data_IF_550755248024
#
_entry.id   IF_550755248024
#
_cell.length_a   1.000
_cell.length_b   1.000
_cell.length_c   1.000
_cell.angle_alpha   90.00
_cell.angle_beta   90.00
_cell.angle_gamma   90.00
#
_symmetry.space_group_name_H-M   'P 1'
#
loop_
_entity.id
_entity.type
_entity.pdbx_description
1 polymer ?
#
# COMPACT_ATOMS: atom_id res chain seq x y z
N UNK A 1 -15.17 -94.34 -25.01
CA UNK A 1 -16.18 -93.63 -25.25
C UNK A 1 -16.81 -92.40 -24.11
N UNK A 2 -16.19 -91.50 -24.18
CA UNK A 2 -16.89 -90.30 -23.60
C UNK A 2 -15.95 -89.18 -23.95
N UNK A 3 -16.37 -87.91 -24.12
CA UNK A 3 -15.91 -86.61 -24.98
C UNK A 3 -15.66 -85.99 -23.58
N UNK A 4 -14.48 -85.26 -23.64
CA UNK A 4 -13.90 -84.45 -22.40
C UNK A 4 -14.39 -83.41 -22.72
N UNK A 5 -15.29 -82.13 -22.61
CA UNK A 5 -14.73 -80.39 -22.79
C UNK A 5 -13.93 -79.88 -22.03
N UNK A 6 -13.22 -79.40 -23.24
CA UNK A 6 -12.13 -78.14 -22.53
C UNK A 6 -12.72 -76.81 -21.81
N UNK A 7 -13.35 -76.22 -21.03
CA UNK A 7 -13.45 -75.04 -20.69
C UNK A 7 -12.29 -74.11 -20.54
N UNK A 8 -11.97 -73.06 -21.92
CA UNK A 8 -10.97 -71.77 -21.93
C UNK A 8 -11.47 -70.93 -20.84
N UNK A 9 -11.32 -70.57 -19.82
CA UNK A 9 -11.24 -69.19 -19.15
C UNK A 9 -10.38 -68.31 -19.61
N UNK A 10 -11.05 -67.23 -19.74
CA UNK A 10 -10.70 -66.21 -20.34
C UNK A 10 -10.16 -65.24 -19.79
N UNK A 11 -9.50 -64.69 -19.17
CA UNK A 11 -9.19 -63.91 -17.98
C UNK A 11 -8.64 -62.05 -18.78
N UNK A 12 -9.65 -61.59 -18.04
CA UNK A 12 -10.24 -60.16 -19.04
C UNK A 12 -9.14 -59.12 -17.57
N UNK A 13 -7.80 -58.18 -18.20
CA UNK A 13 -6.96 -58.29 -17.84
C UNK A 13 -7.54 -56.45 -17.83
N UNK A 14 -8.40 -56.00 -16.51
CA UNK A 14 -8.52 -54.15 -16.68
C UNK A 14 -7.55 -53.34 -16.20
N UNK A 15 -7.00 -53.16 -17.61
CA UNK A 15 -5.85 -51.82 -17.29
C UNK A 15 -6.97 -50.67 -16.73
N UNK A 16 -6.56 -50.58 -15.16
CA UNK A 16 -7.30 -49.04 -14.70
C UNK A 16 -6.27 -48.15 -15.17
N UNK A 17 -6.69 -47.25 -16.54
CA UNK A 17 -5.78 -46.20 -16.66
C UNK A 17 -5.56 -45.21 -15.06
N UNK A 18 -5.10 -45.31 -14.39
CA UNK A 18 -4.78 -43.88 -13.37
C UNK A 18 -4.54 -42.43 -14.06
N UNK A 19 -5.42 -41.83 -14.77
CA UNK A 19 -5.23 -40.61 -14.74
C UNK A 19 -4.79 -39.58 -13.70
N UNK A 20 -3.61 -39.42 -13.25
CA UNK A 20 -2.64 -38.47 -12.66
C UNK A 20 -2.85 -37.03 -13.42
N UNK A 21 -3.90 -36.46 -13.30
CA UNK A 21 -4.60 -35.15 -13.24
C UNK A 21 -3.29 -34.03 -12.11
N UNK A 22 -2.47 -33.71 -12.88
CA UNK A 22 -0.81 -32.67 -12.44
C UNK A 22 -2.05 -31.20 -12.03
N UNK A 23 -2.13 -31.40 -11.13
CA UNK A 23 -2.99 -30.11 -10.79
C UNK A 23 -1.26 -28.79 -11.06
N UNK A 24 -1.52 -28.43 -12.17
CA UNK A 24 -0.70 -26.77 -12.37
C UNK A 24 -0.57 -25.92 -10.95
N UNK A 25 0.62 -26.28 -10.43
CA UNK A 25 0.48 -24.93 -9.35
C UNK A 25 0.28 -23.97 -10.07
N UNK A 26 -0.79 -23.37 -9.78
CA UNK A 26 -0.92 -21.38 -10.58
C UNK A 26 0.50 -20.91 -9.72
N UNK A 27 1.35 -20.11 -10.30
CA UNK A 27 1.86 -19.49 -9.75
C UNK A 27 1.65 -18.31 -9.70
N UNK A 28 1.71 -17.69 -8.66
CA UNK A 28 1.15 -16.20 -7.83
C UNK A 28 1.54 -15.28 -8.87
N UNK A 29 0.40 -14.76 -9.12
CA UNK A 29 1.26 -13.37 -10.23
C UNK A 29 2.46 -12.77 -9.56
N UNK A 30 2.79 -12.41 -10.94
CA UNK A 30 3.97 -11.39 -10.23
C UNK A 30 3.41 -10.17 -9.78
N UNK A 31 4.32 -8.98 -8.76
CA UNK A 31 3.00 -8.07 -7.88
C UNK A 31 4.07 -6.97 -8.97
N UNK A 32 2.35 -5.84 -9.49
CA UNK A 32 2.59 -5.06 -9.96
C UNK A 32 3.94 -4.14 -9.73
N UNK A 33 4.49 -3.98 -10.31
CA UNK A 33 5.80 -2.92 -10.35
C UNK A 33 5.86 -1.40 -10.07
N UNK A 34 4.74 -1.24 -10.87
CA UNK A 34 4.46 0.18 -10.96
C UNK A 34 3.78 0.21 -9.37
N UNK A 35 3.21 -0.41 -8.58
CA UNK A 35 2.94 -0.21 -7.06
C UNK A 35 3.85 -0.24 -6.15
N UNK A 36 5.16 -1.24 -6.56
CA UNK A 36 6.03 -0.91 -5.92
C UNK A 36 7.23 -0.77 -6.22
N UNK A 37 7.48 0.37 -6.51
CA UNK A 37 8.53 1.81 -6.33
C UNK A 37 9.20 1.70 -5.50
N UNK A 38 10.62 1.03 -6.37
CA UNK A 38 11.93 0.94 -5.50
C UNK A 38 13.15 1.93 -6.32
N UNK A 39 13.89 2.31 -5.88
CA UNK A 39 15.12 3.11 -6.88
C UNK A 39 15.88 2.32 -7.07
N UNK A 40 16.71 2.55 -8.23
CA UNK A 40 17.55 1.68 -8.97
C UNK A 40 18.71 1.64 -8.03
N UNK A 41 19.46 0.17 -8.41
CA UNK A 41 20.41 -0.57 -7.44
C UNK A 41 21.55 0.33 -7.33
N UNK A 42 21.90 1.09 -8.01
CA UNK A 42 22.70 2.53 -7.84
C UNK A 42 22.74 3.59 -7.31
N UNK A 43 21.47 3.69 -7.22
CA UNK A 43 21.34 4.99 -6.55
C UNK A 43 21.72 5.03 -5.74
N UNK A 44 22.63 6.28 -5.40
CA UNK A 44 23.44 6.83 -4.58
C UNK A 44 22.42 8.11 -3.53
N UNK A 45 22.46 7.88 -2.49
CA UNK A 45 21.79 9.19 -1.84
C UNK A 45 23.07 10.46 -1.89
N UNK A 46 21.98 11.57 -2.00
CA UNK A 46 22.80 13.19 -2.21
C UNK A 46 23.27 13.10 -0.57
N UNK A 47 24.37 13.84 -0.48
CA UNK A 47 24.93 13.74 0.27
C UNK A 47 24.62 15.17 1.28
N UNK A 48 24.42 15.16 2.28
CA UNK A 48 23.65 15.90 3.25
C UNK A 48 23.73 17.56 2.93
N UNK A 49 23.32 18.59 2.78
CA UNK A 49 22.97 19.60 2.32
C UNK A 49 23.10 20.17 4.18
N UNK A 50 23.73 21.74 4.07
CA UNK A 50 23.12 22.73 5.20
C UNK A 50 22.02 23.94 4.28
N UNK A 51 21.77 23.37 3.34
CA UNK A 51 20.91 24.07 2.84
C UNK A 51 19.73 24.17 3.31
N UNK A 52 19.21 25.31 3.91
CA UNK A 52 17.60 25.28 4.12
C UNK A 52 16.67 25.70 3.46
N UNK A 53 14.99 24.81 3.78
CA UNK A 53 14.61 24.05 3.48
C UNK A 53 13.25 25.07 3.71
N UNK A 54 12.33 25.34 3.12
CA UNK A 54 10.81 26.12 3.07
C UNK A 54 9.41 25.52 2.31
N UNK A 55 8.67 25.28 2.59
CA UNK A 55 7.75 24.90 1.91
C UNK A 55 6.59 25.80 2.08
N UNK A 56 5.13 26.39 1.16
CA UNK A 56 4.31 26.94 1.46
C UNK A 56 3.21 27.13 2.49
N UNK A 57 3.30 28.35 2.77
CA UNK A 57 2.60 28.58 3.99
C UNK A 57 2.95 28.29 5.32
N UNK A 58 4.34 27.62 5.22
CA UNK A 58 5.19 27.47 6.53
C UNK A 58 6.12 28.82 7.06
N UNK A 59 6.24 29.30 8.20
CA UNK A 59 7.35 29.50 8.74
C UNK A 59 8.38 28.98 9.02
N UNK A 60 8.49 27.80 9.51
CA UNK A 60 9.65 26.75 9.94
C UNK A 60 10.72 27.00 9.26
N UNK A 61 11.78 26.40 8.90
CA UNK A 61 12.51 26.68 8.41
C UNK A 61 13.22 25.07 9.13
N UNK A 62 13.79 24.20 7.87
CA UNK A 62 14.87 22.93 8.57
C UNK A 62 15.92 22.95 7.42
N UNK A 63 17.08 22.32 7.34
CA UNK A 63 17.93 22.03 7.15
C UNK A 63 17.73 20.54 6.18
N UNK A 64 18.42 20.48 5.38
CA UNK A 64 18.27 19.11 4.39
C UNK A 64 18.78 17.82 5.50
N UNK A 65 19.90 18.17 6.36
CA UNK A 65 20.06 17.19 7.31
C UNK A 65 18.88 16.80 8.25
N UNK A 66 17.70 17.89 8.42
CA UNK A 66 17.27 17.96 9.56
C UNK A 66 15.93 17.08 8.75
N UNK A 67 15.71 16.92 7.57
CA UNK A 67 14.42 16.88 7.09
C UNK A 67 15.26 14.98 6.70
N UNK A 68 15.88 14.68 6.56
CA UNK A 68 16.50 13.86 5.91
C UNK A 68 16.67 12.91 7.80
N UNK A 69 17.13 13.40 8.98
CA UNK A 69 17.08 13.18 10.26
C UNK A 69 15.76 11.63 10.55
N UNK A 70 16.15 10.36 10.59
CA UNK A 70 15.16 9.80 11.05
C UNK A 70 14.50 9.70 12.45
N UNK A 71 15.29 10.44 12.74
CA UNK A 71 15.00 11.29 14.51
C UNK A 71 14.47 12.16 14.91
N UNK A 72 13.53 12.63 13.84
CA UNK A 72 13.09 14.24 13.54
C UNK A 72 11.84 14.32 12.02
N UNK A 73 10.63 14.33 12.94
CA UNK A 73 9.01 14.68 11.95
C UNK A 73 9.49 16.19 11.58
N UNK A 74 9.88 16.53 10.14
CA UNK A 74 9.33 18.31 10.22
C UNK A 74 8.08 18.28 10.58
N UNK A 75 7.95 19.16 11.07
CA UNK A 75 6.68 20.00 11.49
C UNK A 75 6.40 21.23 10.90
N UNK A 76 5.89 20.95 9.78
CA UNK A 76 5.67 22.91 8.78
C UNK A 76 4.60 23.23 9.18
N UNK A 77 3.25 22.42 9.91
CA UNK A 77 2.22 23.03 9.62
C UNK A 77 1.48 22.58 11.20
N UNK A 78 2.29 23.15 12.34
CA UNK A 78 1.47 22.54 13.33
C UNK A 78 0.65 23.31 14.28
N UNK A 79 -0.07 23.96 13.68
CA UNK A 79 -1.16 24.76 13.56
C UNK A 79 -2.63 23.19 13.48
N UNK A 80 -2.30 22.11 12.36
CA UNK A 80 -3.13 21.27 11.86
C UNK A 80 -3.25 20.21 12.69
N UNK A 81 -2.57 19.95 13.87
CA UNK A 81 -2.61 18.61 14.76
C UNK A 81 -2.26 19.17 15.97
N UNK A 82 -2.94 18.16 16.89
CA UNK A 82 -2.44 17.94 17.96
C UNK A 82 -0.82 18.46 18.54
N UNK A 83 -0.53 18.54 19.29
CA UNK A 83 0.64 17.79 20.05
C UNK A 83 1.62 16.56 19.63
N UNK A 84 2.23 16.51 18.61
CA UNK A 84 2.94 15.00 18.76
C UNK A 84 3.59 14.40 19.86
N UNK A 85 3.18 13.14 20.12
CA UNK A 85 3.80 12.61 21.42
C UNK A 85 5.38 12.30 21.06
N UNK A 86 6.35 12.04 21.81
CA UNK A 86 7.52 11.70 21.31
C UNK A 86 8.05 10.76 20.41
N UNK A 87 7.42 9.59 20.34
CA UNK A 87 7.69 8.67 19.49
C UNK A 87 7.44 9.05 18.21
N UNK A 88 6.33 9.96 17.80
CA UNK A 88 6.12 11.03 16.58
C UNK A 88 6.90 11.29 16.18
N UNK A 89 7.39 12.64 17.18
CA UNK A 89 8.16 13.79 16.54
C UNK A 89 9.57 13.01 16.61
N UNK A 90 10.40 12.37 17.65
CA UNK A 90 11.35 12.20 17.57
C UNK A 90 12.00 10.75 17.70
N UNK A 91 11.05 10.00 17.97
CA UNK A 91 11.33 8.51 18.34
C UNK A 91 12.28 8.15 19.74
N UNK A 92 12.95 7.16 19.58
CA UNK A 92 13.83 6.42 20.64
C UNK A 92 14.88 6.14 20.03
N UNK A 93 15.86 7.40 20.05
CA UNK A 93 17.42 6.96 19.08
C UNK A 93 18.18 5.79 20.51
N UNK A 94 19.04 4.79 19.80
CA UNK A 94 19.69 4.57 18.30
C UNK A 94 18.42 3.76 17.42
N UNK A 95 17.44 3.51 17.89
CA UNK A 95 16.13 2.06 17.15
C UNK A 95 15.03 2.48 16.74
N UNK A 96 14.36 3.00 17.54
CA UNK A 96 13.16 3.20 16.63
C UNK A 96 13.20 4.85 15.93
N UNK A 97 12.92 4.71 15.08
CA UNK A 97 12.51 5.84 13.94
C UNK A 97 11.57 6.84 14.39
N UNK A 98 11.94 8.17 14.29
CA UNK A 98 10.18 8.86 14.71
C UNK A 98 9.05 8.58 13.64
N UNK A 99 7.96 8.35 14.22
CA UNK A 99 6.57 7.56 13.25
C UNK A 99 6.32 8.38 12.29
N UNK A 100 6.18 9.90 12.66
CA UNK A 100 6.01 10.90 11.68
C UNK A 100 6.85 11.59 10.80
N UNK A 101 8.29 10.96 10.97
CA UNK A 101 9.48 11.01 9.79
C UNK A 101 8.69 10.11 8.49
N UNK A 102 8.63 9.11 8.38
CA UNK A 102 7.64 8.54 7.29
C UNK A 102 6.21 8.84 7.18
N UNK A 103 5.38 8.63 8.11
CA UNK A 103 4.45 8.79 8.00
C UNK A 103 3.29 10.54 7.92
N UNK A 104 4.51 11.37 8.48
CA UNK A 104 4.26 12.56 8.57
C UNK A 104 3.47 13.05 9.49
N UNK A 105 4.02 14.17 9.87
CA UNK A 105 3.46 15.02 11.41
C UNK A 105 1.92 14.69 11.41
N UNK A 106 1.28 14.94 10.39
CA UNK A 106 -0.71 14.95 10.15
C UNK A 106 -1.14 13.65 9.84
N UNK A 107 0.00 12.93 9.71
CA UNK A 107 -0.27 11.36 9.21
C UNK A 107 -0.82 11.12 7.58
N UNK A 108 -0.85 11.75 6.79
CA UNK A 108 -1.47 11.87 5.67
C UNK A 108 -0.26 10.40 4.50
N UNK A 109 0.57 10.41 4.76
CA UNK A 109 1.33 9.44 4.26
C UNK A 109 2.09 9.63 3.04
N UNK A 110 1.95 9.05 1.56
CA UNK A 110 2.57 8.69 0.49
C UNK A 110 2.35 7.73 -0.19
N UNK A 111 2.45 8.01 -1.48
CA UNK A 111 2.36 6.55 -2.17
C UNK A 111 3.36 4.99 -1.43
N UNK A 112 4.58 5.86 -0.88
CA UNK A 112 5.77 4.88 -0.48
C UNK A 112 4.92 4.43 0.89
N UNK A 113 3.61 4.78 1.39
CA UNK A 113 3.77 4.78 2.97
C UNK A 113 2.30 5.18 3.06
N UNK A 114 1.74 4.36 4.34
CA UNK A 114 0.31 4.41 4.27
C UNK A 114 0.52 5.54 5.14
N UNK A 115 -1.10 6.29 4.65
CA UNK A 115 -1.58 7.09 5.42
C UNK A 115 -2.29 6.32 6.95
N UNK A 116 -2.40 7.09 7.94
CA UNK A 116 -2.69 6.75 9.42
C UNK A 116 -3.25 7.57 9.65
N UNK A 117 -3.99 8.74 8.74
CA UNK A 117 -4.98 10.10 9.56
C UNK A 117 -6.42 9.08 9.98
N UNK A 118 -6.64 8.92 10.39
CA UNK A 118 -8.19 8.74 11.33
C UNK A 118 -7.85 6.91 11.25
N UNK A 119 -7.42 6.39 11.17
CA UNK A 119 -7.52 5.04 10.77
C UNK A 119 -7.81 4.40 12.32
N UNK A 120 -8.48 3.48 12.91
CA UNK A 120 -8.82 3.14 13.90
C UNK A 120 -7.93 2.95 15.11
N UNK A 121 -7.96 3.42 16.03
CA UNK A 121 -6.91 2.92 17.34
C UNK A 121 -6.83 1.51 17.11
N UNK A 122 -7.53 0.52 17.53
CA UNK A 122 -7.36 -1.22 17.51
C UNK A 122 -6.51 -1.78 15.95
N UNK A 123 -7.37 -0.87 15.07
CA UNK A 123 -6.23 -1.57 13.77
C UNK A 123 -5.43 -1.06 13.55
N UNK A 124 -4.85 0.22 14.15
CA UNK A 124 -2.59 0.41 14.37
C UNK A 124 -2.23 -0.83 15.05
N UNK A 125 -3.11 -0.67 16.57
CA UNK A 125 -2.09 -1.59 17.33
C UNK A 125 -2.18 -3.26 16.57
N UNK A 126 -3.27 -3.58 15.99
CA UNK A 126 -3.15 -5.31 15.27
C UNK A 126 -2.32 -5.26 14.19
N UNK A 127 -2.09 -3.76 13.47
CA UNK A 127 -1.34 -3.66 12.22
C UNK A 127 -0.05 -3.80 13.15
N UNK A 128 0.44 -3.23 13.84
CA UNK A 128 1.75 -3.23 14.41
C UNK A 128 1.98 -4.50 14.92
N UNK A 129 1.20 -5.49 15.04
CA UNK A 129 1.41 -6.65 16.17
C UNK A 129 1.60 -7.48 14.79
N UNK A 130 0.72 -7.72 13.98
CA UNK A 130 0.99 -8.48 12.52
C UNK A 130 1.73 -8.10 11.76
N UNK A 131 3.09 -6.75 11.82
CA UNK A 131 4.31 -6.98 11.45
C UNK A 131 5.53 -7.46 12.56
N UNK A 132 4.79 -7.23 13.33
CA UNK A 132 6.04 -7.88 14.55
C UNK A 132 6.37 -9.54 14.62
N UNK A 133 4.79 -10.30 14.38
CA UNK A 133 4.88 -11.72 15.00
C UNK A 133 4.88 -11.88 12.79
N UNK A 134 5.28 -11.31 12.09
CA UNK A 134 5.47 -11.52 10.66
C UNK A 134 4.41 -11.84 9.90
N UNK A 135 3.02 -11.98 10.18
CA UNK A 135 1.70 -12.08 9.69
C UNK A 135 1.29 -10.97 8.87
N UNK A 136 2.14 -9.66 8.73
CA UNK A 136 1.96 -8.38 7.64
C UNK A 136 3.26 -8.84 7.46
N UNK A 137 3.83 -8.93 6.13
CA UNK A 137 4.85 -8.90 5.46
C UNK A 137 4.81 -7.75 4.13
N UNK A 138 5.91 -8.63 2.85
CA UNK A 138 6.04 -7.67 2.20
C UNK A 138 6.09 -8.79 0.46
N UNK A 139 5.34 -8.72 -0.91
CA UNK A 139 5.97 -9.24 -1.70
C UNK A 139 7.32 -8.87 -2.31
N UNK A 140 8.13 -7.46 -1.76
CA UNK A 140 9.30 -7.35 -2.48
C UNK A 140 10.20 -6.88 -1.00
N UNK A 141 10.80 -8.02 -0.32
CA UNK A 141 11.55 -8.13 1.07
C UNK A 141 12.63 -7.02 0.70
N UNK A 142 13.16 -7.12 -0.09
CA UNK A 142 14.32 -5.61 -0.10
C UNK A 142 13.87 -4.43 -0.23
N UNK A 143 12.50 -3.86 -0.47
CA UNK A 143 11.78 -2.57 -0.54
C UNK A 143 11.90 -2.02 0.73
N UNK A 144 12.86 -1.24 1.02
CA UNK A 144 13.19 -0.26 2.47
C UNK A 144 11.56 0.11 3.16
N UNK A 145 10.63 1.01 2.78
CA UNK A 145 9.83 1.42 3.27
C UNK A 145 8.98 0.01 4.45
N UNK A 146 8.86 -1.25 3.88
CA UNK A 146 8.01 -2.32 4.36
C UNK A 146 8.78 -3.18 5.12
N UNK A 147 10.15 -3.17 5.02
CA UNK A 147 11.17 -3.73 5.88
C UNK A 147 11.66 -2.58 6.78
N UNK A 148 11.31 -1.63 7.14
CA UNK A 148 11.89 -0.54 8.30
C UNK A 148 10.25 -0.66 8.73
N UNK A 149 8.94 -1.08 8.47
CA UNK A 149 8.00 -1.37 9.60
C UNK A 149 8.26 -2.42 10.34
N UNK A 150 8.61 -3.61 9.51
CA UNK A 150 9.06 -4.97 10.17
C UNK A 150 9.84 -5.28 11.15
N UNK A 151 10.93 -3.94 10.63
CA UNK A 151 11.62 -3.95 12.24
C UNK A 151 11.44 -3.49 12.98
N UNK A 152 10.55 -1.89 12.80
CA UNK A 152 10.27 -1.36 13.59
C UNK A 152 9.46 -1.70 14.64
N UNK A 153 8.31 -2.20 13.96
CA UNK A 153 7.67 -3.14 14.91
C UNK A 153 8.13 -4.15 15.87
N UNK A 154 9.19 -4.86 15.85
CA UNK A 154 10.14 -5.74 16.84
C UNK A 154 10.23 -5.32 17.91
N UNK A 155 11.00 -3.93 17.70
CA UNK A 155 11.59 -2.91 18.68
C UNK A 155 11.03 -1.35 19.44
N UNK A 156 9.67 -1.21 19.22
CA UNK A 156 9.00 -0.42 19.67
C UNK A 156 8.30 -1.15 20.62
N UNK A 157 7.88 -0.45 21.81
CA UNK A 157 7.68 -0.89 22.94
C UNK A 157 6.25 -0.34 22.90
N UNK A 158 5.14 -1.17 23.87
CA UNK A 158 3.82 -0.94 24.06
C UNK A 158 3.27 0.27 23.98
N UNK A 159 3.92 0.82 24.56
CA UNK A 159 3.62 2.23 25.04
C UNK A 159 3.55 3.42 23.98
N UNK A 160 4.77 2.99 23.48
CA UNK A 160 5.39 4.01 21.62
C UNK A 160 4.28 3.95 21.18
N UNK A 161 4.12 2.48 20.70
CA UNK A 161 3.02 1.69 19.56
C UNK A 161 1.45 2.56 20.10
N UNK A 162 1.25 2.21 21.53
CA UNK A 162 -0.22 3.10 22.04
C UNK A 162 0.03 4.60 21.41
N UNK A 163 0.71 5.41 22.22
CA UNK A 163 1.19 6.73 21.90
C UNK A 163 0.83 7.40 20.49
N UNK A 164 1.08 6.64 20.00
CA UNK A 164 1.27 6.84 18.44
C UNK A 164 0.06 6.44 17.55
N UNK A 165 -0.99 5.20 17.94
CA UNK A 165 -1.85 5.12 17.85
C UNK A 165 -3.06 6.07 17.98
N UNK A 166 -3.24 6.49 19.22
CA UNK A 166 -4.02 7.53 19.93
C UNK A 166 -4.03 8.77 19.19
N UNK A 167 -2.50 9.32 18.61
CA UNK A 167 -2.05 9.98 18.11
C UNK A 167 -2.84 10.00 16.66
N UNK A 168 -2.55 9.03 15.89
CA UNK A 168 -2.34 9.26 14.55
C UNK A 168 -4.30 8.59 14.24
N UNK A 169 -5.07 8.13 15.52
CA UNK A 169 -6.62 7.94 15.24
C UNK A 169 -7.10 9.04 15.78
N UNK A 170 -6.88 10.23 16.19
CA UNK A 170 -7.43 11.68 16.66
C UNK A 170 -7.31 12.01 15.57
N UNK A 171 -6.66 12.04 14.04
CA UNK A 171 -6.21 13.43 13.63
C UNK A 171 -7.31 12.72 12.12
N UNK A 172 -7.59 14.00 11.61
CA UNK A 172 -8.29 13.81 10.38
C UNK A 172 -7.39 14.02 9.05
N UNK A 173 -8.32 13.13 8.27
CA UNK A 173 -7.34 12.77 7.10
C UNK A 173 -7.48 13.90 5.81
N UNK A 174 -7.00 13.90 5.26
CA UNK A 174 -6.89 15.12 3.88
C UNK A 174 -7.14 14.82 2.68
N UNK A 175 -7.60 15.26 2.05
CA UNK A 175 -8.26 14.99 0.57
C UNK A 175 -6.38 15.37 -0.20
N UNK A 176 -5.45 14.68 -0.51
CA UNK A 176 -4.22 15.47 -1.05
C UNK A 176 -4.17 14.83 -1.97
N UNK A 177 -5.26 13.72 -3.09
CA UNK A 177 -4.68 12.71 -4.12
C UNK A 177 -6.04 13.48 -5.22
N UNK A 178 -5.58 13.81 -6.53
CA UNK A 178 -6.00 14.00 -7.78
C UNK A 178 -5.85 12.85 -8.53
N UNK A 179 -6.65 12.08 -8.86
CA UNK A 179 -7.33 10.95 -10.15
C UNK A 179 -6.98 11.65 -11.15
N UNK A 180 -6.92 10.87 -12.14
CA UNK A 180 -6.89 11.75 -13.74
C UNK A 180 -7.38 10.98 -14.66
N UNK A 181 -8.20 10.58 -14.62
CA UNK A 181 -7.86 9.00 -16.22
C UNK A 181 -7.36 9.69 -17.64
N UNK A 182 -6.50 9.05 -18.24
CA UNK A 182 -5.63 9.34 -19.44
C UNK A 182 -4.89 8.10 -20.16
N UNK A 183 -4.71 8.26 -21.40
CA UNK A 183 -4.07 7.07 -22.20
C UNK A 183 -2.30 7.62 -22.38
N UNK A 184 -2.05 8.78 -21.65
CA UNK A 184 -0.67 9.07 -22.07
C UNK A 184 -0.30 10.09 -20.79
N UNK A 185 0.70 10.08 -20.32
CA UNK A 185 1.30 10.57 -19.05
C UNK A 185 2.91 11.19 -18.96
N UNK A 186 3.40 12.38 -18.76
CA UNK A 186 4.67 12.43 -18.69
C UNK A 186 5.85 11.16 -18.66
N UNK A 187 6.86 11.35 -19.31
CA UNK A 187 7.63 10.77 -19.10
C UNK A 187 8.33 10.89 -17.46
N UNK A 188 8.56 10.04 -16.67
CA UNK A 188 8.82 9.58 -15.48
C UNK A 188 9.93 9.50 -14.97
N UNK A 189 10.89 9.50 -13.46
CA UNK A 189 11.95 8.78 -13.24
C UNK A 189 11.69 8.26 -11.69
N UNK A 190 12.76 7.19 -11.21
CA UNK A 190 12.19 7.04 -9.79
C UNK A 190 12.92 8.13 -8.97
N UNK A 191 12.26 9.05 -8.31
CA UNK A 191 12.60 9.96 -7.17
C UNK A 191 12.83 9.45 -5.92
N UNK A 192 13.83 8.73 -5.22
CA UNK A 192 13.43 8.22 -3.95
C UNK A 192 12.68 6.76 -3.95
N UNK A 193 11.35 7.00 -3.53
CA UNK A 193 10.46 5.77 -3.22
C UNK A 193 9.52 6.07 -4.06
N UNK A 194 9.39 7.32 -5.36
CA UNK A 194 7.85 7.97 -5.92
C UNK A 194 8.21 8.05 -6.97
N UNK A 195 7.88 7.94 -8.24
CA UNK A 195 8.18 8.53 -9.79
C UNK A 195 7.78 9.84 -9.39
N UNK A 196 8.66 10.52 -10.56
CA UNK A 196 8.39 12.05 -10.81
C UNK A 196 8.99 12.43 -12.04
N UNK A 197 8.39 13.08 -12.72
CA UNK A 197 8.38 13.85 -14.14
C UNK A 197 9.71 14.14 -14.73
N UNK A 198 10.17 13.57 -15.64
CA UNK A 198 11.49 13.85 -16.23
C UNK A 198 10.99 15.20 -16.72
N UNK A 199 12.49 16.14 -16.48
CA UNK A 199 12.54 17.47 -16.98
C UNK A 199 11.76 17.35 -18.62
N UNK A 200 10.88 18.46 -19.49
CA UNK A 200 10.33 18.67 -20.50
C UNK A 200 9.13 18.07 -20.50
N UNK A 201 8.44 18.17 -21.71
CA UNK A 201 7.37 18.06 -22.21
C UNK A 201 6.88 16.28 -23.24
N UNK A 202 7.71 15.44 -22.92
CA UNK A 202 7.77 14.23 -23.45
C UNK A 202 6.44 13.87 -22.44
N UNK A 203 5.77 12.89 -23.71
CA UNK A 203 4.91 12.05 -22.90
C UNK A 203 5.26 10.43 -23.02
N UNK A 204 4.29 9.45 -22.31
CA UNK A 204 4.31 7.87 -22.79
C UNK A 204 2.81 7.50 -22.65
N UNK A 205 3.14 6.24 -23.19
CA UNK A 205 1.02 5.88 -22.64
C UNK A 205 1.66 5.37 -21.79
N UNK A 206 0.60 5.57 -20.85
CA UNK A 206 -0.10 4.80 -19.96
C UNK A 206 -0.04 3.66 -19.42
N UNK A 207 -0.57 3.18 -20.26
CA UNK A 207 -0.78 1.36 -20.33
C UNK A 207 -2.03 0.84 -19.04
N UNK A 208 -1.54 -0.26 -18.69
CA UNK A 208 -2.42 -1.35 -17.88
C UNK A 208 -1.38 -0.32 -16.01
N UNK A 209 -1.42 0.70 -16.07
CA UNK A 209 -0.33 0.84 -15.15
C UNK A 209 -1.30 2.15 -14.43
N UNK A 210 -0.96 2.47 -12.71
CA UNK A 210 -0.95 3.53 -12.32
C UNK A 210 0.27 4.42 -11.97
N UNK A 211 0.32 5.69 -12.19
CA UNK A 211 1.49 6.68 -12.41
C UNK A 211 0.85 7.19 -10.99
N UNK A 212 1.55 7.32 -10.10
CA UNK A 212 0.96 8.20 -9.02
C UNK A 212 2.47 8.73 -8.64
N UNK A 213 2.12 9.72 -8.91
CA UNK A 213 3.69 11.03 -8.39
C UNK A 213 2.98 12.79 -7.40
N UNK A 214 4.16 13.07 -6.64
CA UNK A 214 4.01 14.54 -6.01
C UNK A 214 3.66 15.16 -6.87
N UNK A 215 2.33 16.48 -7.22
CA UNK A 215 2.66 17.82 -8.04
C UNK A 215 3.88 18.24 -7.65
N UNK A 216 4.56 18.60 -6.90
CA UNK A 216 5.53 18.64 -6.21
C UNK A 216 6.63 18.42 -5.74
N UNK A 217 7.89 17.65 -6.09
CA UNK A 217 8.80 16.63 -5.65
C UNK A 217 9.59 17.85 -4.67
N UNK A 218 9.62 18.33 -4.53
CA UNK A 218 10.36 19.72 -3.61
C UNK A 218 9.50 19.20 -2.21
N UNK A 219 8.43 19.95 -1.91
CA UNK A 219 7.30 19.38 -1.26
C UNK A 219 7.55 18.10 0.01
N UNK A 220 7.23 17.03 -1.17
CA UNK A 220 7.53 16.03 -1.11
C UNK A 220 8.77 15.82 -0.06
N UNK A 221 10.12 15.78 -1.36
CA UNK A 221 10.91 15.48 -0.12
C UNK A 221 10.99 16.39 0.80
N UNK A 222 10.49 17.48 1.15
CA UNK A 222 10.56 18.54 2.65
C UNK A 222 10.27 17.59 3.45
N UNK A 223 8.75 16.54 3.11
CA UNK A 223 8.19 15.86 3.99
C UNK A 223 7.32 16.74 4.42
N UNK A 224 6.92 17.98 3.67
CA UNK A 224 5.34 18.53 3.74
C UNK A 224 3.95 17.96 4.07
N UNK A 225 3.14 18.13 5.24
CA UNK A 225 2.18 17.55 5.04
C UNK A 225 0.96 17.81 4.52
N UNK A 226 1.06 19.38 3.60
CA UNK A 226 0.69 19.67 2.49
C UNK A 226 0.63 19.25 1.30
N UNK A 227 1.79 18.45 1.06
CA UNK A 227 2.32 17.88 -0.29
C UNK A 227 1.29 17.17 -1.18
N UNK A 228 0.61 16.96 -2.50
CA UNK A 228 -0.42 17.00 -3.26
C UNK A 228 0.01 15.85 -4.02
N UNK A 229 -0.82 14.94 -4.75
CA UNK A 229 -0.28 13.88 -5.68
C UNK A 229 -1.45 13.94 -6.84
N UNK A 230 -0.84 12.99 -7.90
CA UNK A 230 -1.69 12.99 -9.05
C UNK A 230 -1.40 11.83 -9.50
N UNK A 231 -2.39 11.29 -9.49
CA UNK A 231 -2.56 9.92 -9.99
C UNK A 231 -3.22 9.61 -11.69
N UNK A 232 -2.46 9.39 -12.17
CA UNK A 232 -2.75 9.04 -13.74
C UNK A 232 -3.35 7.23 -13.89
N UNK A 233 -4.75 7.57 -13.87
CA UNK A 233 -5.20 5.99 -14.01
C UNK A 233 -5.70 5.97 -15.92
N UNK A 234 -5.78 4.55 -16.14
CA UNK A 234 -6.11 4.31 -17.54
C UNK A 234 -7.98 4.95 -17.33
N UNK A 235 -8.46 5.52 -18.76
CA UNK A 235 -9.47 5.70 -19.38
C UNK A 235 -10.78 4.57 -18.99
N UNK A 236 -11.93 4.61 -18.16
CA UNK A 236 -12.65 3.85 -17.28
C UNK A 236 -12.21 3.02 -16.61
N UNK A 237 -11.37 3.55 -15.92
CA UNK A 237 -10.69 2.74 -14.72
C UNK A 237 -11.69 2.99 -13.25
N UNK A 238 -12.32 4.23 -13.28
CA UNK A 238 -13.28 5.23 -12.12
C UNK A 238 -14.41 4.44 -12.57
N UNK A 239 -15.27 4.44 -13.34
CA UNK A 239 -16.53 3.50 -13.90
C UNK A 239 -16.73 2.08 -13.44
N UNK A 240 -15.04 1.66 -13.54
CA UNK A 240 -15.15 -0.18 -13.55
C UNK A 240 -14.54 -0.31 -12.07
N UNK A 241 -14.22 0.74 -11.74
CA UNK A 241 -13.88 0.36 -9.68
C UNK A 241 -15.28 0.57 -9.41
N UNK A 242 -15.63 2.06 -9.89
CA UNK A 242 -16.95 1.79 -8.49
C UNK A 242 -17.87 0.32 -9.10
N UNK A 243 -18.23 0.26 -10.03
CA UNK A 243 -18.67 -0.91 -10.24
C UNK A 243 -18.50 -2.38 -9.38
N UNK A 244 -17.34 -2.50 -9.18
CA UNK A 244 -16.63 -3.80 -8.70
C UNK A 244 -16.61 -3.26 -7.01
N UNK A 245 -16.53 -1.84 -6.86
CA UNK A 245 -16.81 -2.13 -5.03
C UNK A 245 -18.22 -1.94 -4.66
N UNK A 246 -19.54 -1.67 -5.76
CA UNK A 246 -20.94 -1.56 -4.98
C UNK A 246 -20.84 -2.83 -5.35
N UNK A 247 -20.41 -3.81 -5.79
CA UNK A 247 -20.72 -5.22 -5.31
C UNK A 247 -20.69 -6.09 -6.69
N UNK A 248 -21.11 -5.07 -8.03
CA UNK A 248 -21.17 -5.48 -9.60
C UNK A 248 -20.39 -6.45 -10.25
N UNK A 249 -19.48 -7.18 -9.36
CA UNK A 249 -18.57 -7.80 -10.01
C UNK A 249 -18.75 -9.20 -9.33
N UNK A 250 -17.10 -10.22 -8.97
CA UNK A 250 -17.57 -11.63 -7.91
C UNK A 250 -17.30 -11.63 -6.76
N UNK A 251 -17.53 -10.33 -6.05
CA UNK A 251 -17.72 -10.26 -4.46
C UNK A 251 -18.64 -9.37 -4.34
N UNK A 252 -18.55 -9.64 -2.77
CA UNK A 252 -19.51 -8.75 -1.86
C UNK A 252 -19.18 -7.06 -2.21
N UNK A 253 -20.11 -6.14 -2.32
CA UNK A 253 -19.84 -4.67 -2.09
C UNK A 253 -18.42 -4.42 -0.63
N UNK A 254 -17.36 -3.87 -1.36
CA UNK A 254 -16.48 -3.00 -0.48
C UNK A 254 -17.25 -2.28 0.96
N UNK A 255 -18.63 -1.81 0.51
CA UNK A 255 -19.35 -1.17 1.87
C UNK A 255 -20.08 -2.33 2.98
N UNK A 256 -20.17 -3.59 2.74
CA UNK A 256 -20.07 -4.65 3.59
C UNK A 256 -19.72 -4.41 4.76
N UNK A 257 -18.02 -4.45 4.69
CA UNK A 257 -17.10 -4.44 5.77
C UNK A 257 -16.54 -3.08 5.84
N UNK A 258 -16.70 -1.82 4.88
CA UNK A 258 -15.90 -0.70 4.94
C UNK A 258 -16.70 0.62 5.06
N UNK A 259 -17.95 0.50 6.20
CA UNK A 259 -19.04 0.89 5.81
C UNK A 259 -19.98 1.74 4.70
N UNK A 260 -20.66 2.09 4.74
CA UNK A 260 -21.66 2.85 3.24
C UNK A 260 -21.05 3.78 2.81
N UNK A 261 -20.27 4.94 3.52
CA UNK A 261 -19.23 5.44 2.52
C UNK A 261 -17.89 5.48 2.42
N UNK A 262 -17.55 3.93 2.96
CA UNK A 262 -16.17 3.57 2.75
C UNK A 262 -15.28 4.65 3.66
N UNK A 263 -15.60 4.97 4.75
CA UNK A 263 -14.72 5.54 5.96
C UNK A 263 -14.44 4.85 6.71
N UNK A 264 -15.09 3.43 6.61
CA UNK A 264 -14.28 2.54 8.07
C UNK A 264 -15.55 2.05 8.99
N UNK A 265 -14.52 1.51 9.97
CA UNK A 265 -15.47 1.66 11.53
C UNK A 265 -14.10 0.36 12.12
N UNK A 266 -14.78 0.97 13.44
CA UNK A 266 -13.64 -0.09 14.65
C UNK A 266 -12.74 -1.11 13.85
N UNK A 267 -13.46 -2.08 13.36
CA UNK A 267 -13.08 -3.33 12.82
C UNK A 267 -12.68 -3.54 11.63
N UNK A 268 -12.39 -1.92 10.43
CA UNK A 268 -12.82 -2.49 9.47
C UNK A 268 -11.61 -0.69 8.80
N UNK A 269 -10.78 -0.65 8.39
CA UNK A 269 -10.52 0.89 8.37
C UNK A 269 -10.89 1.45 7.43
N UNK A 270 -11.08 2.64 7.11
CA UNK A 270 -11.49 3.78 5.91
C UNK A 270 -10.39 3.79 4.37
N UNK A 271 -10.83 3.47 3.42
CA UNK A 271 -10.75 2.76 2.14
C UNK A 271 -10.61 4.24 1.12
N UNK A 272 -11.32 4.57 1.66
CA UNK A 272 -11.86 6.24 0.61
C UNK A 272 -10.49 6.88 0.53
N UNK A 273 -10.14 7.83 -0.26
CA UNK A 273 -9.12 8.78 -0.49
C UNK A 273 -7.77 8.27 0.10
N UNK A 274 -7.57 7.03 -0.22
CA UNK A 274 -6.33 6.64 0.35
C UNK A 274 -5.13 6.29 -1.05
N UNK A 275 -3.84 6.55 -1.44
CA UNK A 275 -2.74 6.25 -2.38
C UNK A 275 -3.31 5.16 -3.22
N UNK A 276 -3.56 5.03 -3.93
CA UNK A 276 -3.93 4.25 -5.61
C UNK A 276 -2.65 3.10 -5.54
N UNK A 277 -1.64 3.46 -5.39
CA UNK A 277 -0.43 2.09 -5.42
C UNK A 277 -0.43 1.54 -4.52
N UNK A 278 -0.95 2.18 -2.66
CA UNK A 278 -0.60 1.55 -1.81
C UNK A 278 -2.02 0.69 -1.39
N UNK A 279 -3.04 1.16 -2.07
CA UNK A 279 -3.91 -0.41 -1.95
C UNK A 279 -4.01 -0.86 -3.01
N UNK A 280 -3.80 -1.04 -3.98
CA UNK A 280 -3.21 -2.02 -5.18
C UNK A 280 -2.28 -2.79 -4.50
N UNK A 281 -1.11 -2.57 -3.30
CA UNK A 281 -0.19 -3.08 -2.49
C UNK A 281 -0.74 -4.08 -1.61
N UNK A 282 -2.04 -3.44 -0.94
CA UNK A 282 -2.42 -4.29 -0.35
C UNK A 282 -3.41 -5.47 -0.60
N UNK A 283 -4.24 -5.00 -1.67
CA UNK A 283 -5.60 -6.16 -2.28
C UNK A 283 -4.46 -7.07 -3.38
N UNK A 284 -2.92 -7.30 -3.51
CA UNK A 284 -1.95 -8.12 -4.12
C UNK A 284 -1.72 -8.85 -3.05
N UNK A 285 -1.57 -7.71 -1.54
CA UNK A 285 -0.66 -8.83 -0.50
C UNK A 285 -1.62 -9.73 0.22
N UNK A 286 -2.97 -9.00 0.24
CA UNK A 286 -3.98 -10.04 1.13
C UNK A 286 -4.31 -11.17 -0.16
N UNK A 287 -4.51 -11.01 -1.40
CA UNK A 287 -4.83 -12.24 -1.86
C UNK A 287 -4.01 -13.32 -2.22
N UNK A 288 -2.52 -12.82 -2.57
CA UNK A 288 -1.35 -13.83 -2.38
C UNK A 288 -0.82 -14.00 -0.86
N UNK A 289 -1.66 -14.04 0.01
CA UNK A 289 -1.28 -14.22 1.16
C UNK A 289 -0.28 -13.86 1.89
N UNK A 290 0.57 -12.64 1.67
CA UNK A 290 1.64 -11.75 1.92
C UNK A 290 1.25 -11.46 3.27
N UNK A 291 -0.23 -10.57 3.22
CA UNK A 291 -0.66 -10.28 4.58
C UNK A 291 -1.61 -11.44 4.85
N UNK A 292 -1.70 -11.49 6.36
CA UNK A 292 -2.40 -12.64 7.16
C UNK A 292 -3.20 -12.89 8.05
N UNK A 293 -2.70 -11.75 8.54
CA UNK A 293 -3.53 -10.91 9.90
C UNK A 293 -5.35 -11.33 10.34
N UNK A 294 -5.77 -11.26 11.59
CA UNK A 294 -6.55 -12.03 11.50
C UNK A 294 -8.18 -11.20 11.26
N UNK A 295 -8.10 -9.77 10.73
CA UNK A 295 -8.93 -8.80 9.98
C UNK A 295 -9.09 -9.32 8.76
N UNK A 296 -7.91 -10.25 7.71
CA UNK A 296 -7.48 -10.45 6.93
C UNK A 296 -8.22 -11.27 5.95
N UNK A 297 -9.07 -12.25 6.72
CA UNK A 297 -9.63 -13.52 6.17
C UNK A 297 -10.69 -13.07 5.80
N UNK A 298 -11.14 -12.42 6.19
CA UNK A 298 -12.96 -11.94 5.17
C UNK A 298 -12.47 -11.38 3.85
N UNK A 299 -11.22 -10.26 4.02
CA UNK A 299 -10.54 -9.44 3.05
C UNK A 299 -10.24 -10.41 1.76
N UNK A 300 -9.49 -11.19 2.21
CA UNK A 300 -8.90 -12.70 1.21
C UNK A 300 -9.81 -13.30 0.57
N UNK A 301 -10.78 -13.72 0.91
CA UNK A 301 -11.92 -14.34 0.71
C UNK A 301 -12.72 -13.42 -0.33
N UNK A 302 -13.07 -12.13 -0.27
CA UNK A 302 -13.81 -10.78 -0.68
C UNK A 302 -12.15 -10.56 -2.57
N UNK A 303 -11.38 -10.42 -2.04
CA UNK A 303 -10.31 -10.36 -3.17
C UNK A 303 -9.92 -11.89 -4.17
N UNK A 304 -9.87 -12.93 -3.61
CA UNK A 304 -9.73 -14.07 -4.34
C UNK A 304 -9.59 -14.20 -5.79
N UNK A 305 -10.75 -13.38 -6.53
CA UNK A 305 -11.09 -13.83 -7.72
C UNK A 305 -10.80 -12.35 -8.31
N UNK A 306 -10.16 -11.67 -7.98
CA UNK A 306 -9.78 -10.30 -8.84
C UNK A 306 -8.63 -10.15 -9.52
N UNK A 307 -8.53 -9.76 -10.18
CA UNK A 307 -7.76 -9.54 -11.42
C UNK A 307 -6.85 -8.83 -10.91
N UNK A 308 -5.64 -8.43 -11.95
CA UNK A 308 -4.73 -7.31 -11.40
C UNK A 308 -5.22 -5.99 -12.02
N UNK A 309 -6.52 -6.33 -13.32
CA UNK A 309 -6.76 -4.48 -13.79
C UNK A 309 -8.00 -4.51 -12.96
N UNK A 310 -8.60 -5.42 -12.06
CA UNK A 310 -9.76 -4.81 -11.28
C UNK A 310 -9.25 -4.40 -10.27
N UNK A 311 -7.93 -4.77 -9.76
CA UNK A 311 -7.47 -4.65 -8.66
C UNK A 311 -6.61 -2.88 -8.84
N UNK A 312 -6.02 -2.36 -10.18
CA UNK A 312 -6.05 -1.69 -10.35
C UNK A 312 -7.33 -0.34 -10.78
N UNK A 313 -8.27 -0.73 -11.02
CA UNK A 313 -9.92 0.06 -10.99
C UNK A 313 -10.39 0.22 -9.77
N UNK A 314 -10.34 -0.78 -8.99
CA UNK A 314 -10.74 -0.50 -7.46
C UNK A 314 -9.55 0.40 -6.70
N UNK A 315 -8.34 0.29 -6.94
CA UNK A 315 -7.71 1.20 -6.09
C UNK A 315 -8.04 2.52 -7.11
N UNK A 316 -8.04 3.12 -8.22
CA UNK A 316 -7.81 4.20 -8.86
C UNK A 316 -9.67 4.80 -8.39
N UNK A 317 -10.59 4.18 -8.16
CA UNK A 317 -12.51 4.83 -8.12
C UNK A 317 -11.91 4.77 -6.51
N UNK A 318 -10.87 4.40 -5.08
CA UNK A 318 -11.23 4.54 -3.66
C UNK A 318 -10.24 5.71 -3.74
N UNK A 319 -9.21 6.14 -4.68
CA UNK A 319 -8.50 7.11 -4.06
C UNK A 319 -9.27 8.62 -5.11
N UNK A 320 -10.00 8.58 -5.65
CA UNK A 320 -10.83 9.23 -6.56
C UNK A 320 -11.69 9.98 -4.96
N UNK A 321 -11.91 8.99 -4.37
CA UNK A 321 -13.19 9.58 -3.34
C UNK A 321 -12.67 10.28 -2.16
N UNK A 322 -13.95 11.40 -1.34
CA UNK A 322 -13.09 11.67 -0.26
C UNK A 322 -12.76 11.50 1.28
N UNK A 323 -11.99 11.09 1.81
CA UNK A 323 -11.19 10.42 2.56
C UNK A 323 -12.07 10.73 3.77
#
# INVERSE_FOLDING_TARGET
MTVGSLRSIQRAALLALLSVTAAAAQSTPEPPSWAYITPPADAKPAPPSKASRRVPGSTATYTDAQVNDHFLAPDWHPADHPKMPEVVAHGRKPDVYACGFCHRADGPGGPENASLAGLPYDYILEQMEDFKSGKRSTALPKRAPQAYMIALAKIATDEEVQSAAKYFASLKPRQNIRVVETSRVPRTYVAGWVLSPKPGKDVEPLGRRIVEMPENLEDFESRDTHASFVAYVPVGSLRAGEAIVKGRGLGPPCASCHARDLHGHELAPPIAGRSPSYITRQLYEIQTGVRTGSGVKLMKAAMARLSPDEMLAVSAYLASLKP
#
